data_IF_476150425183
#
_entry.id   IF_476150425183
#
_cell.length_a   1.000
_cell.length_b   1.000
_cell.length_c   1.000
_cell.angle_alpha   90.00
_cell.angle_beta   90.00
_cell.angle_gamma   90.00
#
_symmetry.space_group_name_H-M   'P 1'
#
loop_
_entity.id
_entity.type
_entity.pdbx_description
1 polymer ?
#
# COMPACT_ATOMS: atom_id res chain seq x y z
N UNK A 1 11.93 -9.16 -12.99
CA UNK A 1 11.22 -10.54 -12.44
C UNK A 1 11.73 -11.03 -10.62
N UNK A 2 13.03 -10.45 -10.37
CA UNK A 2 13.53 -10.32 -8.84
C UNK A 2 13.06 -9.04 -8.00
N UNK A 3 13.18 -8.12 -8.96
CA UNK A 3 12.51 -6.94 -7.97
C UNK A 3 11.19 -6.86 -7.47
N UNK A 4 10.05 -7.31 -8.69
CA UNK A 4 9.22 -7.80 -8.58
C UNK A 4 8.52 -8.41 -7.33
N UNK A 5 9.44 -9.85 -7.35
CA UNK A 5 9.29 -11.05 -6.08
C UNK A 5 9.55 -10.01 -4.86
N UNK A 6 10.84 -9.23 -4.72
CA UNK A 6 11.45 -8.06 -3.59
C UNK A 6 10.33 -7.19 -2.72
N UNK A 7 9.56 -6.72 -3.78
CA UNK A 7 8.35 -5.81 -3.63
C UNK A 7 6.81 -6.71 -2.75
N UNK A 8 6.78 -8.07 -3.78
CA UNK A 8 5.70 -8.84 -3.48
C UNK A 8 6.33 -9.24 -1.60
N UNK A 9 7.12 -9.81 -1.41
CA UNK A 9 7.31 -10.20 -0.24
C UNK A 9 7.61 -8.86 0.72
N UNK A 10 7.77 -7.52 0.57
CA UNK A 10 7.66 -6.55 1.21
C UNK A 10 6.71 -5.97 1.89
N UNK A 11 5.10 -6.54 1.07
CA UNK A 11 3.97 -6.39 1.83
C UNK A 11 3.80 -6.97 3.28
N UNK A 12 3.96 -8.03 3.60
CA UNK A 12 3.67 -8.67 4.95
C UNK A 12 5.22 -8.82 5.91
N UNK A 13 4.72 -8.39 7.41
CA UNK A 13 6.29 -8.79 8.13
C UNK A 13 7.03 -10.01 8.05
N UNK A 14 5.96 -10.92 8.05
CA UNK A 14 6.61 -12.20 8.08
C UNK A 14 7.43 -12.68 6.56
N UNK A 15 7.17 -12.81 5.84
CA UNK A 15 8.02 -12.26 3.92
C UNK A 15 8.75 -11.27 4.26
N UNK A 16 8.64 -10.22 4.50
CA UNK A 16 9.91 -9.04 4.77
C UNK A 16 11.17 -9.91 5.85
N UNK A 17 11.05 -11.07 6.74
CA UNK A 17 11.71 -11.52 7.10
C UNK A 17 12.65 -12.86 6.76
N UNK A 18 12.27 -12.81 5.79
CA UNK A 18 12.84 -13.91 4.72
C UNK A 18 13.50 -13.32 3.75
N UNK A 19 13.37 -12.23 3.23
CA UNK A 19 13.97 -11.55 2.11
C UNK A 19 15.64 -11.54 2.35
N UNK A 20 16.33 -11.32 3.39
CA UNK A 20 17.61 -11.50 3.92
C UNK A 20 18.59 -12.99 3.34
N UNK A 21 17.63 -14.08 3.74
CA UNK A 21 18.21 -15.19 3.31
C UNK A 21 17.77 -15.93 1.91
N UNK A 22 16.48 -15.31 1.22
CA UNK A 22 16.47 -15.26 -0.43
C UNK A 22 17.36 -14.87 -0.95
N UNK A 23 17.71 -13.61 -0.71
CA UNK A 23 18.68 -12.61 -1.29
C UNK A 23 20.26 -13.57 -1.02
N UNK A 24 20.56 -13.88 -0.07
CA UNK A 24 21.73 -14.36 -0.08
C UNK A 24 21.64 -15.32 -0.82
N UNK A 25 20.65 -16.59 -0.55
CA UNK A 25 20.92 -17.71 -1.67
C UNK A 25 20.94 -17.10 -3.40
N UNK A 26 20.63 -16.47 -3.38
CA UNK A 26 20.49 -15.90 -4.89
C UNK A 26 21.88 -15.33 -5.33
N UNK A 27 22.10 -14.02 -3.89
CA UNK A 27 23.65 -14.36 -4.49
C UNK A 27 24.77 -15.30 -4.38
N UNK A 28 24.17 -16.85 -3.72
CA UNK A 28 25.09 -17.85 -4.12
C UNK A 28 24.63 -18.66 -5.77
N UNK A 29 24.02 -18.27 -6.72
CA UNK A 29 22.93 -18.66 -7.47
C UNK A 29 22.14 -19.50 -7.28
N UNK A 30 21.81 -19.78 -6.00
CA UNK A 30 20.17 -20.58 -5.92
C UNK A 30 19.22 -19.66 -6.32
N UNK A 31 18.52 -19.36 -7.51
CA UNK A 31 17.26 -18.77 -7.09
C UNK A 31 16.05 -19.39 -6.76
N UNK A 32 16.18 -20.87 -6.45
CA UNK A 32 14.98 -21.69 -6.42
C UNK A 32 14.08 -21.26 -4.99
N UNK A 33 14.37 -20.78 -3.84
CA UNK A 33 14.19 -20.41 -3.02
C UNK A 33 13.31 -19.44 -3.18
N UNK A 34 13.90 -18.22 -3.45
CA UNK A 34 13.53 -16.76 -3.89
C UNK A 34 11.83 -16.86 -5.00
N UNK A 35 12.13 -17.70 -6.20
CA UNK A 35 11.38 -18.52 -7.40
C UNK A 35 10.18 -19.30 -6.35
N UNK A 36 10.47 -19.95 -5.50
CA UNK A 36 9.31 -20.98 -4.93
C UNK A 36 8.24 -19.59 -4.14
N UNK A 37 9.13 -19.04 -3.49
CA UNK A 37 8.22 -17.44 -2.91
C UNK A 37 7.26 -16.52 -3.49
N UNK A 38 8.18 -16.37 -4.88
CA UNK A 38 7.46 -15.17 -5.34
C UNK A 38 6.16 -16.07 -6.17
N UNK A 39 6.07 -17.49 -6.69
CA UNK A 39 4.86 -18.23 -7.11
C UNK A 39 4.23 -18.46 -6.34
N UNK A 40 4.38 -18.56 -4.83
CA UNK A 40 3.60 -18.72 -3.56
C UNK A 40 2.51 -17.37 -3.34
N UNK A 41 3.36 -16.34 -3.16
CA UNK A 41 2.40 -15.05 -3.76
C UNK A 41 2.12 -14.65 -4.42
N UNK A 42 2.12 -14.90 -6.26
CA UNK A 42 1.64 -14.60 -6.76
C UNK A 42 -0.20 -15.37 -7.40
N UNK A 43 0.27 -16.84 -7.03
CA UNK A 43 -0.90 -17.31 -6.28
C UNK A 43 -1.98 -16.72 -5.54
N UNK A 44 -1.24 -16.68 -4.04
CA UNK A 44 -2.44 -16.08 -3.39
C UNK A 44 -2.65 -14.73 -3.89
N UNK A 45 -2.40 -13.46 -4.86
CA UNK A 45 -3.00 -12.58 -5.18
C UNK A 45 -3.90 -12.77 -6.41
N UNK A 46 -3.36 -13.59 -7.47
CA UNK A 46 -4.30 -13.96 -8.42
C UNK A 46 -5.67 -14.12 -7.93
N UNK A 47 -5.94 -15.40 -6.65
CA UNK A 47 -7.36 -15.47 -6.37
C UNK A 47 -8.39 -14.55 -5.47
N UNK A 48 -7.19 -13.25 -5.28
CA UNK A 48 -7.60 -12.13 -4.75
C UNK A 48 -8.13 -10.31 -5.56
N UNK A 49 -7.24 -10.34 -6.35
CA UNK A 49 -7.23 -9.47 -7.45
C UNK A 49 -7.99 -9.86 -8.69
N UNK A 50 -9.30 -8.83 -8.66
CA UNK A 50 -9.61 -8.39 -10.47
C UNK A 50 -8.56 -7.82 -10.82
N UNK A 51 -7.61 -8.09 -11.71
CA UNK A 51 -7.04 -7.37 -12.41
C UNK A 51 -7.78 -6.35 -13.41
N UNK A 52 -8.66 -7.17 -13.90
CA UNK A 52 -9.71 -5.92 -15.07
C UNK A 52 -10.35 -5.04 -13.95
N UNK A 53 -10.40 -5.15 -12.98
CA UNK A 53 -11.14 -3.86 -11.88
C UNK A 53 -9.68 -3.20 -11.41
N UNK A 54 -8.45 -3.74 -11.10
CA UNK A 54 -7.69 -2.78 -10.65
C UNK A 54 -6.89 -1.66 -11.59
N UNK A 55 -6.92 -2.83 -12.57
CA UNK A 55 -6.79 -1.17 -14.19
C UNK A 55 -7.47 -0.21 -14.06
N UNK A 56 -9.07 -0.83 -14.00
CA UNK A 56 -10.24 0.10 -14.61
C UNK A 56 -10.05 1.26 -13.45
N UNK A 57 -9.73 1.16 -12.29
CA UNK A 57 -9.46 2.35 -11.15
C UNK A 57 -8.39 3.03 -11.27
N UNK A 58 -7.16 1.84 -11.66
CA UNK A 58 -5.71 2.61 -11.76
C UNK A 58 -5.75 3.39 -12.77
N UNK A 59 -6.62 3.24 -13.95
CA UNK A 59 -6.48 4.06 -15.43
C UNK A 59 -7.62 5.37 -15.65
N UNK A 60 -7.97 4.88 -14.59
CA UNK A 60 -9.15 5.76 -13.95
C UNK A 60 -9.19 7.28 -13.23
N UNK A 61 -8.57 6.28 -11.94
CA UNK A 61 -9.20 7.33 -10.85
C UNK A 61 -7.62 7.63 -10.46
N UNK A 62 -6.15 7.42 -10.54
CA UNK A 62 -4.84 7.55 -10.61
C UNK A 62 -4.09 8.46 -11.58
N UNK A 63 -3.48 7.68 -12.64
CA UNK A 63 -2.89 7.57 -13.81
C UNK A 63 -3.12 8.95 -14.47
N UNK A 64 -4.46 9.49 -14.66
CA UNK A 64 -4.63 11.02 -15.24
C UNK A 64 -4.16 12.10 -14.49
N UNK A 65 -3.89 11.82 -13.22
CA UNK A 65 -3.60 12.81 -12.10
C UNK A 65 -2.40 12.36 -11.48
N UNK A 66 -1.31 11.95 -12.01
CA UNK A 66 0.07 12.00 -11.67
C UNK A 66 0.43 13.21 -12.60
N UNK A 67 1.10 13.97 -11.84
CA UNK A 67 1.90 15.01 -11.96
C UNK A 67 3.50 14.26 -12.51
N UNK A 68 3.78 14.07 -13.80
CA UNK A 68 5.16 13.89 -14.53
C UNK A 68 6.37 14.96 -14.32
N UNK A 69 5.71 15.66 -14.07
CA UNK A 69 7.01 16.80 -13.65
C UNK A 69 7.38 17.03 -12.49
N UNK A 70 7.24 16.35 -11.59
CA UNK A 70 6.98 16.15 -9.69
C UNK A 70 7.79 15.08 -9.85
N UNK A 71 7.70 14.05 -10.61
CA UNK A 71 8.65 12.77 -10.78
C UNK A 71 10.18 12.75 -10.57
N UNK A 72 10.68 12.19 -9.56
CA UNK A 72 11.99 12.51 -9.13
C UNK A 72 12.65 11.11 -10.08
N UNK A 73 13.05 11.69 -11.34
CA UNK A 73 13.07 9.91 -12.35
C UNK A 73 14.97 9.36 -11.91
N UNK A 74 16.10 10.43 -11.08
CA UNK A 74 16.94 9.93 -11.39
C UNK A 74 16.72 9.04 -9.44
N UNK A 75 16.00 9.39 -8.66
CA UNK A 75 15.92 8.46 -7.62
C UNK A 75 15.12 6.82 -7.67
N UNK A 76 14.28 7.18 -8.71
CA UNK A 76 13.85 6.13 -9.36
C UNK A 76 14.63 4.94 -9.71
N UNK A 77 15.54 5.46 -10.65
CA UNK A 77 16.28 4.63 -11.74
C UNK A 77 17.36 4.07 -10.55
N UNK A 78 17.69 4.80 -9.85
CA UNK A 78 18.88 4.42 -8.80
C UNK A 78 18.08 3.10 -7.63
N UNK A 79 16.77 3.47 -7.57
CA UNK A 79 16.21 2.39 -6.64
C UNK A 79 15.89 0.88 -7.72
N UNK A 80 15.95 -0.06 -6.92
CA UNK A 80 15.79 -1.61 -7.59
C UNK A 80 14.41 -2.00 -8.55
N UNK A 81 13.77 -0.71 -8.40
CA UNK A 81 12.47 -1.18 -9.27
C UNK A 81 12.66 -0.20 -10.22
N UNK A 82 13.54 0.36 -10.15
CA UNK A 82 13.54 1.29 -11.45
C UNK A 82 11.89 2.34 -11.67
N UNK A 83 11.96 2.70 -12.83
CA UNK A 83 11.04 2.62 -13.71
C UNK A 83 9.92 2.06 -13.67
N UNK A 84 10.21 0.85 -13.42
CA UNK A 84 9.31 -0.30 -14.16
C UNK A 84 7.30 -0.35 -13.57
N UNK A 85 7.48 0.07 -12.84
CA UNK A 85 5.99 0.55 -12.15
C UNK A 85 5.19 1.49 -13.30
N UNK A 86 5.79 2.58 -13.26
CA UNK A 86 5.61 3.91 -14.07
C UNK A 86 5.15 3.21 -15.15
N UNK A 87 6.36 2.68 -16.40
CA UNK A 87 6.42 2.42 -17.43
C UNK A 87 5.34 1.11 -17.51
N UNK A 88 5.37 0.05 -16.75
CA UNK A 88 3.97 -0.66 -16.82
C UNK A 88 2.77 0.21 -16.80
N UNK A 89 2.40 0.85 -15.50
CA UNK A 89 0.93 1.51 -15.39
C UNK A 89 0.40 2.53 -17.16
N UNK A 90 1.82 3.61 -17.75
CA UNK A 90 1.48 4.03 -18.39
C UNK A 90 1.22 3.22 -19.94
N UNK A 91 2.31 1.90 -19.71
CA UNK A 91 1.58 1.39 -20.98
C UNK A 91 0.16 0.25 -21.11
N UNK A 92 -0.07 0.27 -19.76
CA UNK A 92 -1.44 -0.46 -19.33
C UNK A 92 -2.75 0.64 -19.70
N UNK A 93 -2.57 1.88 -19.23
CA UNK A 93 -3.33 3.15 -19.28
C UNK A 93 -3.63 3.86 -20.54
N UNK A 94 -2.68 3.58 -21.56
CA UNK A 94 -2.87 4.13 -22.84
C UNK A 94 -3.56 3.48 -23.85
N UNK A 95 -3.48 2.13 -23.34
CA UNK A 95 -4.70 1.31 -24.27
C UNK A 95 -6.19 0.75 -23.28
N UNK A 96 -6.02 1.29 -21.93
CA UNK A 96 -7.19 0.81 -20.85
C UNK A 96 -8.38 1.35 -20.89
N UNK A 97 -9.71 1.19 -21.37
CA UNK A 97 -11.01 2.33 -21.75
C UNK A 97 -10.96 2.71 -20.13
N UNK A 98 -11.39 4.07 -20.11
CA UNK A 98 -11.89 4.93 -19.42
C UNK A 98 -12.89 4.97 -19.13
N UNK A 99 -13.88 5.47 -17.77
CA UNK A 99 -14.92 5.52 -17.49
C UNK A 99 -14.90 6.85 -17.29
N UNK A 100 -16.04 7.46 -17.16
CA UNK A 100 -16.30 9.34 -16.46
C UNK A 100 -16.08 9.58 -14.91
N UNK A 101 -14.97 10.20 -14.46
CA UNK A 101 -15.00 10.59 -13.16
C UNK A 101 -16.23 12.24 -13.03
N UNK A 102 -16.05 12.11 -11.56
CA UNK A 102 -16.85 13.03 -11.32
C UNK A 102 -15.80 14.18 -11.41
N UNK A 103 -16.12 15.87 -11.54
CA UNK A 103 -15.24 16.85 -11.38
C UNK A 103 -14.28 16.84 -9.75
N UNK A 104 -15.42 16.36 -9.06
CA UNK A 104 -14.95 16.66 -7.49
C UNK A 104 -14.25 15.18 -7.18
N UNK A 105 -13.69 14.38 -7.61
CA UNK A 105 -13.42 12.94 -7.42
C UNK A 105 -12.28 13.29 -6.49
N UNK A 106 -11.56 14.28 -6.96
CA UNK A 106 -9.99 14.41 -6.40
C UNK A 106 -9.64 15.55 -4.98
N UNK A 107 -11.57 16.06 -4.89
CA UNK A 107 -11.81 16.97 -3.94
C UNK A 107 -11.40 16.20 -2.38
N UNK A 108 -10.66 16.82 -1.35
CA UNK A 108 -10.13 16.32 -0.06
C UNK A 108 -11.61 16.30 0.42
N UNK A 109 -12.04 15.26 1.72
CA UNK A 109 -13.36 15.06 2.02
C UNK A 109 -13.11 15.80 3.40
N UNK A 110 -13.83 16.69 3.29
CA UNK A 110 -13.96 16.96 5.13
C UNK A 110 -15.24 15.95 5.66
N UNK A 111 -15.13 15.45 6.51
CA UNK A 111 -16.45 14.78 7.41
C UNK A 111 -15.97 14.94 8.89
N UNK A 112 -17.26 14.64 9.99
CA UNK A 112 -17.24 14.68 11.05
C UNK A 112 -17.50 13.31 11.59
N UNK A 113 -17.43 12.34 10.79
CA UNK A 113 -17.95 10.36 11.22
C UNK A 113 -16.43 10.39 11.84
N UNK A 114 -17.34 9.60 12.23
CA UNK A 114 -15.86 8.52 13.50
C UNK A 114 -15.61 7.61 12.72
N UNK A 115 -13.37 8.21 11.95
CA UNK A 115 -12.72 7.23 11.35
C UNK A 115 -11.51 6.99 11.81
N UNK A 116 -11.70 5.61 12.15
CA UNK A 116 -10.03 4.56 12.30
C UNK A 116 -9.44 4.52 11.15
N UNK A 117 -7.97 5.17 11.07
CA UNK A 117 -7.20 4.87 9.74
C UNK A 117 -5.73 3.86 11.00
N UNK A 118 -5.48 2.89 10.00
CA UNK A 118 -4.67 1.92 10.28
C UNK A 118 -3.47 2.02 9.46
N UNK A 119 -2.03 1.73 9.66
CA UNK A 119 -0.91 2.39 9.09
C UNK A 119 0.14 1.20 9.14
N UNK A 120 1.04 0.75 8.90
CA UNK A 120 2.35 0.38 9.16
C UNK A 120 3.44 1.26 8.89
N UNK A 121 4.32 1.28 9.72
CA UNK A 121 5.41 2.34 9.53
C UNK A 121 6.22 1.92 8.72
N UNK A 122 6.75 0.56 8.32
CA UNK A 122 7.71 -0.08 7.42
C UNK A 122 6.25 -0.63 5.88
N UNK A 123 5.28 -0.10 5.75
CA UNK A 123 4.13 -0.32 4.44
C UNK A 123 5.15 0.54 3.34
N UNK A 124 5.34 -0.55 2.51
CA UNK A 124 5.78 0.15 1.34
C UNK A 124 4.89 0.64 0.27
N UNK A 125 3.32 0.46 0.34
CA UNK A 125 2.78 0.89 -0.27
C UNK A 125 1.91 2.38 -0.20
N UNK A 126 1.29 1.91 0.76
CA UNK A 126 0.57 3.39 2.06
C UNK A 126 0.94 3.58 2.98
N UNK A 127 2.18 3.90 2.82
CA UNK A 127 2.99 4.42 4.56
C UNK A 127 2.00 5.94 4.60
N UNK A 128 2.57 5.87 6.32
CA UNK A 128 1.57 6.33 7.20
C UNK A 128 0.71 7.97 6.81
N UNK A 129 2.09 8.55 6.10
CA UNK A 129 1.55 9.96 5.61
C UNK A 129 0.55 10.10 4.50
N UNK A 130 0.33 9.08 4.30
CA UNK A 130 -0.77 9.10 3.38
C UNK A 130 -1.96 9.02 3.73
N UNK A 131 -2.12 8.39 4.69
CA UNK A 131 -3.03 8.64 5.92
C UNK A 131 -3.57 9.53 6.77
N UNK A 132 -2.40 10.43 7.18
CA UNK A 132 -2.21 11.67 7.52
C UNK A 132 -2.94 12.86 6.66
N UNK A 133 -2.29 12.77 4.94
CA UNK A 133 -2.84 13.72 4.46
C UNK A 133 -4.31 13.68 3.76
N UNK A 134 -5.12 12.19 3.68
CA UNK A 134 -6.35 12.07 3.49
C UNK A 134 -6.91 12.64 5.08
N UNK A 135 -6.51 13.00 6.23
CA UNK A 135 -7.29 13.26 7.52
C UNK A 135 -7.14 14.64 7.55
N UNK A 136 -6.86 15.20 6.53
CA UNK A 136 -6.58 17.04 7.44
C UNK A 136 -7.82 17.47 7.75
N UNK A 137 -8.35 17.04 6.91
CA UNK A 137 -10.16 17.88 7.14
C UNK A 137 -11.43 16.64 7.65
N UNK A 138 -10.27 15.70 8.71
CA UNK A 138 -11.21 14.88 9.42
C UNK A 138 -11.30 15.33 10.40
N UNK A 139 -12.31 15.71 11.29
CA UNK A 139 -12.41 16.16 12.77
C UNK A 139 -12.39 15.39 13.59
N UNK A 140 -12.71 13.99 13.42
CA UNK A 140 -13.15 12.83 14.21
C UNK A 140 -12.44 11.64 14.04
N UNK A 141 -11.02 11.40 13.10
CA UNK A 141 -10.45 10.59 12.71
C UNK A 141 -9.74 10.24 14.18
N UNK A 142 -9.25 8.87 14.10
CA UNK A 142 -7.99 8.19 14.88
C UNK A 142 -7.24 7.58 13.92
N UNK A 143 -6.09 7.54 14.39
CA UNK A 143 -4.87 7.34 13.14
C UNK A 143 -4.01 6.38 14.42
N UNK A 144 -3.76 4.90 13.80
CA UNK A 144 -2.89 3.85 14.56
C UNK A 144 -1.48 3.55 13.62
N UNK A 145 -0.81 3.64 13.51
CA UNK A 145 0.41 3.05 12.92
C UNK A 145 0.56 1.60 14.12
N UNK A 146 1.27 0.72 13.66
CA UNK A 146 1.67 -0.23 13.96
C UNK A 146 3.19 -0.78 13.81
N UNK A 147 3.69 -0.80 14.43
CA UNK A 147 5.03 -0.90 14.56
C UNK A 147 5.72 -1.95 13.66
N UNK A 148 6.93 -1.96 12.82
CA UNK A 148 7.58 -3.18 12.05
C UNK A 148 6.26 -3.74 11.19
N UNK A 149 5.07 -3.05 10.75
CA UNK A 149 4.03 -3.70 9.95
C UNK A 149 3.95 -3.50 8.77
N UNK A 150 3.62 -4.48 7.71
CA UNK A 150 3.68 -3.88 6.49
C UNK A 150 2.30 -3.15 6.13
N UNK A 151 1.88 -3.88 4.66
CA UNK A 151 0.98 -3.39 4.22
C UNK A 151 -0.07 -4.55 4.79
N UNK A 152 -1.46 -3.73 5.15
CA UNK A 152 -3.04 -4.94 5.67
C UNK A 152 -2.96 -4.44 7.18
N UNK A 153 -3.24 -4.05 7.65
CA UNK A 153 -2.84 -4.04 9.63
C UNK A 153 -4.30 -4.89 9.96
N UNK A 154 -4.97 -5.26 9.82
CA UNK A 154 -6.36 -5.62 9.80
C UNK A 154 -5.86 -7.68 10.32
N UNK A 155 -5.23 -7.68 8.65
CA UNK A 155 -5.21 -9.39 9.14
C UNK A 155 -3.80 -9.77 9.80
N UNK A 156 -3.17 -9.02 10.29
CA UNK A 156 -1.72 -8.94 10.65
C UNK A 156 -2.23 -9.71 12.70
N UNK A 157 -2.87 -10.72 12.64
CA UNK A 157 -3.04 -10.86 14.39
C UNK A 157 -2.22 -10.80 14.99
N UNK A 158 -1.87 -9.42 15.21
CA UNK A 158 -1.26 -9.09 16.56
C UNK A 158 -1.51 -7.56 17.16
N UNK A 159 -2.49 -7.14 17.47
CA UNK A 159 -2.04 -6.18 18.72
C UNK A 159 -3.64 -5.99 18.90
N UNK A 160 -3.80 -6.73 20.67
CA UNK A 160 -4.57 -6.78 21.75
C UNK A 160 -5.02 -5.43 21.37
N UNK A 161 -4.33 -4.25 21.47
CA UNK A 161 -4.69 -3.01 20.97
C UNK A 161 -5.71 -2.48 19.92
N UNK A 162 -5.13 -2.78 19.07
CA UNK A 162 -5.88 -2.71 17.81
C UNK A 162 -7.29 -3.10 17.62
N UNK A 163 -7.59 -4.38 18.38
CA UNK A 163 -8.67 -4.91 18.22
C UNK A 163 -9.89 -4.41 19.18
N UNK A 164 -9.01 -3.85 20.39
CA UNK A 164 -10.31 -3.08 21.50
C UNK A 164 -10.59 -1.80 21.34
N UNK A 165 -9.14 -1.18 20.37
CA UNK A 165 -9.95 0.23 20.09
C UNK A 165 -10.42 0.38 18.85
N UNK A 166 -10.74 -1.01 17.70
CA UNK A 166 -11.64 -1.19 16.91
C UNK A 166 -13.01 -1.73 17.71
N UNK A 167 -13.38 -2.22 18.36
CA UNK A 167 -14.71 -2.46 18.87
C UNK A 167 -15.16 -0.64 19.82
N UNK A 168 -13.94 -0.18 20.58
CA UNK A 168 -14.22 1.09 21.09
C UNK A 168 -14.83 1.87 19.94
N UNK A 169 -14.59 2.02 18.86
CA UNK A 169 -14.84 2.98 17.86
C UNK A 169 -16.55 2.49 17.48
N UNK A 170 -16.70 1.16 16.98
CA UNK A 170 -18.00 0.50 16.68
C UNK A 170 -18.60 1.17 17.52
N UNK A 171 -18.49 0.88 19.45
CA UNK A 171 -19.25 1.38 20.17
C UNK A 171 -19.63 3.34 20.30
N UNK A 172 -19.23 3.99 19.76
CA UNK A 172 -19.32 5.33 19.62
C UNK A 172 -18.58 6.31 21.03
N UNK A 173 -17.50 5.15 21.80
CA UNK A 173 -17.13 5.91 23.11
C UNK A 173 -15.48 6.19 22.69
N UNK A 174 -15.14 6.14 22.00
CA UNK A 174 -13.51 6.34 21.29
C UNK A 174 -13.50 7.87 21.64
N UNK A 175 -13.07 8.44 22.44
CA UNK A 175 -12.63 9.70 22.89
C UNK A 175 -11.25 10.29 22.12
N UNK A 176 -11.36 11.45 21.71
CA UNK A 176 -10.19 12.30 20.78
C UNK A 176 -8.74 12.01 21.90
N UNK A 177 -7.86 11.61 21.37
CA UNK A 177 -7.00 11.79 21.86
C UNK A 177 -5.62 11.93 20.79
N UNK A 178 -6.02 13.31 20.05
CA UNK A 178 -4.77 13.54 19.24
C UNK A 178 -3.76 13.86 19.73
N UNK A 179 -2.61 13.51 20.73
CA UNK A 179 -1.35 13.91 20.82
C UNK A 179 -0.84 14.21 20.01
N UNK A 180 -0.97 15.90 19.98
CA UNK A 180 0.39 16.81 19.49
C UNK A 180 1.49 16.76 19.67
N UNK A 181 2.23 16.02 19.42
CA UNK A 181 4.05 15.90 19.12
C UNK A 181 4.54 16.54 17.88
#
# INVERSE_FOLDING_TARGET
>A
ELAVAVRLLAYHSSTIALLPLLIGEAGKGNYVPLAAQFQMVMAALSDKISMGMHNTVMCAEDAPFFDKAAIDYDRLTASYMGTLQLDALEAICSVWPRGPLDAEFKVPLATDLPILLLSGDADPITPPRYAEMAAVDFTNALHLIGEHQGHGQITIGCTPHTRSIYRNCRSGTARNRMSAT
#
